data_IF_526421642089
#
_entry.id   IF_526421642089
#
_cell.length_a   1.000
_cell.length_b   1.000
_cell.length_c   1.000
_cell.angle_alpha   90.00
_cell.angle_beta   90.00
_cell.angle_gamma   90.00
#
_symmetry.space_group_name_H-M   'P 1'
#
loop_
_entity.id
_entity.type
_entity.pdbx_description
1 polymer ?
#
# COMPACT_ATOMS: atom_id res chain seq x y z
N UNK A 1 -3.17 -10.57 -9.67
CA UNK A 1 -3.11 -8.61 -9.96
C UNK A 1 -3.18 -8.35 -8.41
N UNK A 2 -2.86 -7.29 -8.22
CA UNK A 2 -2.55 -6.46 -7.10
C UNK A 2 -2.56 -4.79 -7.26
N UNK A 3 -3.71 -3.98 -6.73
CA UNK A 3 -3.26 -2.51 -6.88
C UNK A 3 -2.99 -2.20 -5.39
N UNK A 4 -1.67 -1.09 -4.99
CA UNK A 4 -1.97 -0.71 -4.22
C UNK A 4 -2.02 0.83 -3.72
N UNK A 5 -2.86 1.29 -3.12
CA UNK A 5 -3.23 3.13 -3.59
C UNK A 5 -2.30 3.37 -2.22
N UNK A 6 -1.49 4.27 -2.23
CA UNK A 6 -0.12 5.07 -1.13
C UNK A 6 0.85 4.39 -1.28
N UNK A 7 2.01 4.73 -1.54
CA UNK A 7 3.32 3.84 -1.60
C UNK A 7 4.10 5.04 -0.44
N UNK A 8 3.65 5.39 1.01
CA UNK A 8 3.89 5.31 2.21
C UNK A 8 4.61 3.96 2.50
N UNK A 9 5.29 3.87 3.88
CA UNK A 9 5.58 2.68 4.49
C UNK A 9 4.91 1.62 4.73
N UNK A 10 3.75 2.03 4.60
CA UNK A 10 2.56 0.41 4.81
C UNK A 10 2.53 0.10 3.55
N UNK A 11 1.91 0.81 2.23
CA UNK A 11 1.75 0.80 1.13
C UNK A 11 3.04 -0.33 0.29
N UNK A 12 4.16 0.71 0.48
CA UNK A 12 5.17 -0.08 0.20
C UNK A 12 6.13 -1.74 0.82
N UNK A 13 5.15 -1.52 2.20
CA UNK A 13 5.70 -3.05 2.76
C UNK A 13 4.23 -4.29 2.15
N UNK A 14 2.93 -3.35 1.64
CA UNK A 14 2.28 -4.51 1.26
C UNK A 14 2.73 -4.78 -0.50
N UNK A 15 3.54 -3.96 -1.14
CA UNK A 15 3.67 -3.92 -2.60
C UNK A 15 4.52 -5.35 -2.45
N UNK A 16 6.06 -4.99 -1.64
CA UNK A 16 7.08 -5.94 -1.17
C UNK A 16 6.19 -7.63 -0.44
N UNK A 17 5.22 -7.18 0.34
CA UNK A 17 4.34 -8.71 0.49
C UNK A 17 3.48 -9.39 -0.37
N UNK A 18 2.91 -8.52 -1.48
CA UNK A 18 2.42 -9.09 -2.80
C UNK A 18 3.23 -9.39 -3.53
N UNK A 19 5.06 -9.32 -3.61
CA UNK A 19 6.13 -10.09 -4.33
C UNK A 19 6.34 -11.26 -3.61
N UNK A 20 6.17 -11.16 -2.22
CA UNK A 20 6.53 -12.42 -1.83
C UNK A 20 5.47 -13.28 -1.65
N UNK A 21 4.34 -12.76 -1.92
CA UNK A 21 3.38 -14.20 -2.09
C UNK A 21 3.37 -14.46 -3.61
N UNK A 22 4.02 -13.73 -4.24
CA UNK A 22 3.78 -14.34 -6.03
C UNK A 22 3.02 -13.38 -6.24
N UNK A 23 2.87 -12.56 -6.66
CA UNK A 23 1.51 -11.74 -7.52
C UNK A 23 2.44 -11.46 -8.75
N UNK A 24 1.60 -12.05 -9.57
CA UNK A 24 2.14 -11.77 -11.11
C UNK A 24 2.43 -10.08 -12.04
N UNK A 25 1.04 -9.51 -11.40
CA UNK A 25 0.86 -8.07 -11.07
C UNK A 25 1.01 -7.30 -10.04
N UNK A 26 1.93 -6.33 -10.15
CA UNK A 26 1.78 -5.41 -8.69
C UNK A 26 1.76 -4.17 -9.11
N UNK A 27 0.83 -3.16 -9.01
CA UNK A 27 0.31 -1.87 -9.08
C UNK A 27 0.28 -0.81 -8.15
N UNK A 28 1.30 -0.09 -8.77
CA UNK A 28 1.63 0.83 -7.07
C UNK A 28 1.30 2.35 -7.96
N UNK A 29 0.21 2.58 -6.57
CA UNK A 29 -0.71 4.02 -6.95
C UNK A 29 -0.20 5.02 -5.97
N UNK A 30 0.13 6.14 -6.41
CA UNK A 30 0.87 6.99 -5.95
C UNK A 30 1.10 8.65 -6.35
N UNK A 31 0.56 10.10 -6.19
CA UNK A 31 0.90 11.10 -6.34
C UNK A 31 2.32 11.28 -6.67
N UNK A 32 3.16 10.90 -5.70
CA UNK A 32 4.61 10.95 -5.99
C UNK A 32 5.47 10.10 -6.76
N UNK A 33 6.21 10.69 -7.53
CA UNK A 33 6.73 10.22 -8.47
C UNK A 33 8.27 9.26 -7.41
N UNK A 34 8.73 9.86 -6.64
CA UNK A 34 10.12 9.52 -6.18
C UNK A 34 9.29 7.86 -5.28
N UNK A 35 8.13 7.83 -4.84
CA UNK A 35 7.78 6.64 -4.02
C UNK A 35 7.18 5.86 -5.10
N UNK A 36 6.82 5.91 -6.40
CA UNK A 36 6.71 5.17 -7.39
C UNK A 36 8.22 4.21 -7.84
N UNK A 37 9.37 5.02 -7.99
CA UNK A 37 10.27 4.54 -8.02
C UNK A 37 11.23 3.50 -7.08
N UNK A 38 10.30 3.71 -5.59
CA UNK A 38 10.97 3.29 -4.49
C UNK A 38 9.75 1.81 -4.87
N UNK A 39 8.49 2.03 -5.04
CA UNK A 39 8.28 1.12 -4.79
C UNK A 39 8.30 -0.42 -5.88
N UNK A 40 8.78 0.40 -7.23
CA UNK A 40 9.55 -0.39 -8.15
C UNK A 40 10.63 -1.34 -7.89
N UNK A 41 11.86 -1.24 -6.74
CA UNK A 41 12.74 -1.84 -6.15
C UNK A 41 12.01 -2.96 -5.12
N UNK A 42 10.90 -2.40 -4.47
CA UNK A 42 9.89 -3.30 -4.26
C UNK A 42 9.17 -4.28 -4.64
N UNK A 43 9.17 -4.29 -5.36
CA UNK A 43 8.47 -5.31 -6.69
C UNK A 43 7.09 -4.74 -7.30
N UNK A 44 7.17 -3.78 -7.66
CA UNK A 44 5.92 -3.15 -8.38
C UNK A 44 5.99 -3.41 -9.50
N UNK A 45 5.06 -4.05 -10.72
CA UNK A 45 5.48 -4.58 -12.11
C UNK A 45 5.07 -3.10 -12.35
N UNK A 46 4.00 -2.11 -12.24
CA UNK A 46 3.65 -0.92 -12.67
C UNK A 46 3.48 -0.11 -11.79
N UNK A 47 3.58 1.38 -12.28
CA UNK A 47 3.22 2.06 -11.34
C UNK A 47 2.34 3.02 -12.09
N UNK A 48 1.19 4.12 -10.98
CA UNK A 48 0.49 5.13 -11.81
C UNK A 48 0.43 6.23 -10.59
N UNK A 49 0.46 7.65 -11.28
CA UNK A 49 0.59 8.32 -11.21
C UNK A 49 -1.15 9.11 -11.09
N UNK A 50 -1.64 9.14 -10.34
CA UNK A 50 -3.35 9.53 -10.29
C UNK A 50 -3.32 11.07 -10.73
N UNK A 51 -2.36 12.04 -9.78
CA UNK A 51 -2.40 13.61 -11.07
C UNK A 51 -1.59 14.09 -11.98
N UNK A 52 -1.71 12.75 -12.94
CA UNK A 52 -1.77 12.43 -14.41
C UNK A 52 -2.47 12.00 -14.75
N UNK A 53 -3.31 10.82 -14.44
CA UNK A 53 -4.28 10.03 -15.20
C UNK A 53 -5.68 9.63 -14.19
N UNK A 54 -6.37 9.26 -14.75
CA UNK A 54 -7.71 8.31 -13.93
C UNK A 54 -7.15 6.64 -13.64
N UNK A 55 -6.75 6.92 -12.62
CA UNK A 55 -6.11 5.85 -11.99
C UNK A 55 -7.04 4.73 -12.05
N UNK A 56 -8.24 4.59 -11.65
CA UNK A 56 -9.05 3.29 -11.89
C UNK A 56 -9.21 3.03 -13.22
N UNK A 57 -9.22 3.79 -14.47
CA UNK A 57 -9.23 3.67 -15.70
C UNK A 57 -8.09 2.74 -15.96
N UNK A 58 -7.00 3.04 -15.59
CA UNK A 58 -5.74 2.80 -16.20
C UNK A 58 -5.64 1.51 -15.46
N UNK A 59 -5.58 1.12 -14.14
CA UNK A 59 -5.92 0.27 -13.65
C UNK A 59 -6.59 -1.40 -14.28
N UNK A 60 -7.60 -0.91 -14.68
CA UNK A 60 -8.46 -1.73 -15.23
C UNK A 60 -8.18 -2.48 -16.33
N UNK A 61 -7.86 -1.20 -17.40
CA UNK A 61 -7.06 -1.40 -18.54
C UNK A 61 -5.74 -2.42 -18.50
N UNK A 62 -4.68 -2.23 -17.71
CA UNK A 62 -3.82 -2.60 -17.37
C UNK A 62 -4.12 -4.61 -16.78
N UNK A 63 -5.25 -4.32 -16.47
CA UNK A 63 -5.90 -5.74 -15.44
C UNK A 63 -6.98 -6.35 -16.28
N UNK A 64 -7.19 -5.75 -17.50
CA UNK A 64 -8.13 -6.40 -18.35
C UNK A 64 -9.54 -6.83 -17.54
N UNK A 65 -10.13 -5.78 -16.42
CA UNK A 65 -11.39 -5.88 -15.80
C UNK A 65 -11.69 -5.97 -14.49
N UNK A 66 -9.93 -5.66 -14.12
CA UNK A 66 -10.04 -4.84 -12.45
C UNK A 66 -8.86 -6.36 -11.69
N UNK A 67 -8.34 -5.86 -10.90
CA UNK A 67 -7.42 -6.32 -9.56
C UNK A 67 -8.04 -7.88 -8.68
N UNK A 68 -8.20 -8.52 -8.69
CA UNK A 68 -8.08 -9.62 -7.18
C UNK A 68 -7.94 -8.93 -6.02
N UNK A 69 -6.92 -8.35 -5.78
CA UNK A 69 -6.72 -7.80 -4.71
C UNK A 69 -6.52 -6.44 -4.57
N UNK A 70 -6.96 -5.28 -3.80
CA UNK A 70 -6.55 -3.92 -3.76
C UNK A 70 -6.49 -3.94 -2.30
N UNK A 71 -5.24 -2.93 -1.95
CA UNK A 71 -5.01 -2.56 -0.89
C UNK A 71 -5.11 -0.89 -0.67
N UNK A 72 -5.74 -0.19 0.05
CA UNK A 72 -5.90 1.13 0.92
C UNK A 72 -5.14 1.64 1.71
N UNK A 73 -4.02 2.31 1.72
CA UNK A 73 -2.67 2.51 2.54
C UNK A 73 -2.74 4.06 2.92
N UNK A 74 -4.09 4.74 2.27
CA UNK A 74 -3.98 6.39 2.43
C UNK A 74 -4.64 6.72 4.19
N UNK A 75 -6.38 5.91 3.80
CA UNK A 75 -7.17 6.46 4.53
C UNK A 75 -8.24 7.41 4.75
N UNK A 76 -8.29 7.59 2.60
CA UNK A 76 -9.02 8.68 2.73
C UNK A 76 -10.72 8.17 1.93
N UNK A 77 -11.84 8.73 2.32
CA UNK A 77 -12.84 8.03 1.24
C UNK A 77 -12.52 7.97 -0.12
N UNK A 78 -12.00 8.58 -0.48
CA UNK A 78 -11.91 8.50 -2.07
C UNK A 78 -10.58 7.38 -2.62
N UNK A 79 -9.57 7.35 -1.80
CA UNK A 79 -9.03 6.22 -2.24
C UNK A 79 -9.28 4.54 -1.80
N UNK A 80 -10.47 4.73 -0.64
CA UNK A 80 -11.48 3.31 -0.48
C UNK A 80 -12.61 3.31 -1.53
N UNK A 81 -13.05 3.86 -2.09
CA UNK A 81 -14.00 4.08 -3.17
C UNK A 81 -13.05 3.83 -4.74
N UNK A 82 -12.12 4.05 -5.08
CA UNK A 82 -11.05 3.85 -6.04
C UNK A 82 -10.49 2.57 -5.76
N UNK A 83 -10.35 1.81 -4.68
CA UNK A 83 -9.90 0.17 -4.06
C UNK A 83 -11.11 -0.41 -4.43
N UNK A 84 -12.01 -0.08 -4.08
CA UNK A 84 -13.32 -0.78 -4.86
C UNK A 84 -13.59 -1.01 -5.99
N UNK A 85 -13.28 0.22 -6.81
CA UNK A 85 -13.47 0.05 -8.36
C UNK A 85 -12.38 -0.35 -9.38
N UNK A 86 -11.39 -0.15 -8.75
CA UNK A 86 -10.30 -1.30 -9.34
C UNK A 86 -10.34 -2.51 -9.12
N UNK A 87 -11.53 -3.66 -8.42
CA UNK A 87 -11.48 -4.78 -8.51
C UNK A 87 -12.28 -4.89 -9.62
N UNK A 88 -11.72 -6.36 -10.12
CA UNK A 88 -12.33 -7.23 -10.42
C UNK A 88 -13.33 -8.07 -10.05
N UNK A 89 -14.71 -9.39 -10.64
CA UNK A 89 -15.14 -10.33 -9.97
C UNK A 89 -14.26 -11.21 -8.97
N UNK A 90 -15.15 -11.64 -7.91
CA UNK A 90 -14.61 -11.88 -6.51
C UNK A 90 -13.16 -11.27 -6.17
N UNK A 91 -12.62 -10.11 -6.33
CA UNK A 91 -11.69 -9.60 -6.19
C UNK A 91 -11.90 -8.95 -4.45
N UNK A 92 -11.34 -8.90 -3.82
CA UNK A 92 -10.81 -8.25 -2.27
C UNK A 92 -10.64 -7.06 -2.03
N UNK A 93 -11.18 -6.03 -1.53
CA UNK A 93 -10.20 -4.42 -0.90
C UNK A 93 -9.91 -4.44 0.11
N UNK A 94 -9.01 -4.44 0.58
CA UNK A 94 -8.04 -4.13 1.71
C UNK A 94 -8.08 -3.50 2.23
N UNK A 95 -8.41 -2.50 3.42
CA UNK A 95 -8.66 -1.36 3.51
C UNK A 95 -7.86 -0.96 5.04
N UNK A 96 -6.38 -0.35 4.99
CA UNK A 96 -5.38 -0.37 6.37
C UNK A 96 -5.57 1.16 6.54
N UNK A 97 -5.49 2.11 5.47
CA UNK A 97 -5.18 3.38 5.92
C UNK A 97 -6.55 4.09 6.89
N UNK A 98 -6.16 4.86 7.70
CA UNK A 98 -7.52 5.52 8.85
C UNK A 98 -8.20 6.21 8.44
N UNK A 99 -9.21 5.90 7.97
CA UNK A 99 -10.08 7.02 7.84
C UNK A 99 -10.92 8.00 9.02
N UNK A 100 -10.65 8.92 8.55
CA UNK A 100 -11.26 9.70 9.74
C UNK A 100 -12.30 9.86 10.34
N UNK A 101 -12.65 9.47 12.14
CA UNK A 101 -14.14 9.22 11.89
C UNK A 101 -15.05 9.95 11.42
N UNK A 102 -16.05 9.43 11.69
CA UNK A 102 -17.45 10.16 10.91
C UNK A 102 -17.33 9.99 9.53
N UNK A 103 -16.63 10.20 8.76
CA UNK A 103 -16.56 9.82 7.05
C UNK A 103 -16.95 8.51 6.80
N UNK A 104 -18.44 8.85 5.76
CA UNK A 104 -18.74 7.27 5.27
C UNK A 104 -18.27 7.15 3.74
N UNK A 105 -17.94 5.94 3.72
CA UNK A 105 -17.52 5.24 2.68
C UNK A 105 -18.70 4.93 1.46
N UNK A 106 -18.84 5.02 0.09
CA UNK A 106 -19.71 4.98 -0.65
C UNK A 106 -19.69 4.08 -1.46
N UNK A 107 -20.57 2.37 -1.88
CA UNK A 107 -20.19 1.58 -2.88
C UNK A 107 -21.05 1.49 -3.31
N UNK A 108 -21.17 1.11 -4.43
CA UNK A 108 -21.95 0.30 -5.38
C UNK A 108 -23.16 -0.69 -5.31
N UNK A 109 -23.78 -0.73 -4.99
CA UNK A 109 -24.53 -2.08 -4.22
C UNK A 109 -24.54 -3.01 -5.39
N UNK A 110 -24.84 -2.77 -6.05
CA UNK A 110 -25.10 -3.98 -7.73
C UNK A 110 -23.54 -4.54 -8.03
N UNK A 111 -22.40 -4.12 -7.23
CA UNK A 111 -21.21 -4.81 -7.33
C UNK A 111 -20.79 -6.16 -6.31
N UNK A 112 -21.45 -5.99 -5.49
CA UNK A 112 -21.74 -6.80 -4.52
C UNK A 112 -22.25 -8.38 -5.16
N UNK A 113 -23.21 -8.46 -6.34
CA UNK A 113 -23.31 -9.51 -7.02
C UNK A 113 -22.34 -10.46 -8.00
N UNK A 114 -21.10 -9.11 -8.45
CA UNK A 114 -19.83 -9.76 -8.69
C UNK A 114 -18.78 -10.60 -7.69
N UNK A 115 -19.53 -10.93 -6.12
CA UNK A 115 -18.97 -11.16 -5.63
C UNK A 115 -17.84 -10.69 -5.06
N UNK A 116 -18.10 -9.36 -5.37
CA UNK A 116 -16.54 -8.53 -4.52
C UNK A 116 -16.56 -8.42 -3.43
N UNK A 117 -15.69 -8.01 -2.61
CA UNK A 117 -15.61 -7.86 -1.11
C UNK A 117 -14.76 -7.04 -0.32
N UNK A 118 -14.88 -6.45 0.46
CA UNK A 118 -14.37 -5.01 1.58
C UNK A 118 -14.17 -5.68 2.88
N UNK A 119 -13.09 -5.16 3.32
CA UNK A 119 -12.61 -5.86 4.57
C UNK A 119 -11.90 -4.78 5.24
N UNK A 120 -11.58 -4.26 6.43
CA UNK A 120 -10.68 -3.83 7.09
C UNK A 120 -9.11 -4.53 7.58
N UNK A 121 -8.31 -4.16 7.72
CA UNK A 121 -6.99 -4.56 8.53
C UNK A 121 -6.48 -3.64 9.75
N UNK A 122 -6.21 -4.07 10.55
CA UNK A 122 -5.59 -3.36 11.79
C UNK A 122 -4.18 -4.43 12.12
N UNK A 123 -3.62 -3.13 12.18
CA UNK A 123 -2.06 -3.95 12.39
C UNK A 123 -1.43 -5.26 11.39
N UNK A 124 -1.33 -5.03 10.23
CA UNK A 124 -1.56 -6.23 9.29
C UNK A 124 -2.51 -7.32 9.57
N UNK A 125 -3.97 -7.49 10.54
CA UNK A 125 -4.37 -8.38 11.21
C UNK A 125 -3.49 -9.94 11.06
N UNK A 126 -2.10 -9.61 12.36
CA UNK A 126 -0.99 -10.41 12.22
C UNK A 126 -1.03 -11.01 13.02
N UNK A 127 -0.41 -12.66 13.14
CA UNK A 127 -0.15 -13.15 14.74
C UNK A 127 1.55 -12.71 15.33
N UNK A 128 1.60 -12.06 15.74
CA UNK A 128 2.71 -11.34 15.89
C UNK A 128 3.58 -12.50 16.18
N UNK A 129 3.39 -13.66 16.91
CA UNK A 129 4.16 -14.50 17.75
C UNK A 129 4.23 -15.40 16.52
N UNK A 130 3.66 -15.82 15.32
CA UNK A 130 4.23 -16.56 14.30
C UNK A 130 4.66 -15.86 13.13
N UNK A 131 3.82 -14.67 13.01
CA UNK A 131 4.93 -13.81 11.90
C UNK A 131 6.20 -12.96 12.07
N UNK A 132 6.22 -12.66 12.72
CA UNK A 132 7.68 -11.91 13.07
C UNK A 132 8.52 -12.71 13.24
N UNK A 133 8.59 -13.64 13.45
CA UNK A 133 9.71 -15.13 12.92
C UNK A 133 10.04 -15.31 11.63
N UNK A 134 8.92 -15.77 11.05
CA UNK A 134 8.76 -15.64 9.30
C UNK A 134 9.40 -14.40 8.64
N UNK A 135 8.91 -13.03 8.77
CA UNK A 135 9.34 -11.71 8.20
C UNK A 135 10.60 -11.90 8.40
N UNK A 136 11.01 -12.44 10.10
CA UNK A 136 13.18 -12.42 9.75
C UNK A 136 13.20 -13.48 9.02
N UNK A 137 13.32 -14.45 8.77
CA UNK A 137 13.05 -15.43 7.99
C UNK A 137 13.31 -15.35 6.18
N UNK A 138 12.01 -14.11 6.07
CA UNK A 138 11.96 -13.42 4.44
C UNK A 138 13.16 -12.55 4.52
N UNK A 139 13.47 -11.60 6.06
CA UNK A 139 14.86 -10.69 5.55
C UNK A 139 15.70 -11.12 5.07
N UNK A 140 16.73 -12.45 6.04
CA UNK A 140 17.33 -12.87 5.91
C UNK A 140 17.76 -14.08 4.52
N UNK A 141 16.35 -13.91 4.00
CA UNK A 141 16.93 -14.86 2.68
C UNK A 141 16.81 -13.80 1.60
N UNK A 142 16.69 -12.25 1.93
CA UNK A 142 16.70 -11.24 0.99
C UNK A 142 15.00 -11.18 -0.14
N UNK A 143 14.47 -11.74 0.36
CA UNK A 143 12.95 -11.51 0.20
C UNK A 143 11.84 -10.30 1.03
N UNK A 144 12.51 -9.85 1.41
CA UNK A 144 11.59 -8.65 2.50
C UNK A 144 12.74 -7.85 2.59
N UNK A 145 12.73 -6.70 1.89
CA UNK A 145 14.01 -5.19 1.39
C UNK A 145 13.31 -4.45 2.97
N UNK A 146 13.71 -4.32 4.02
CA UNK A 146 13.24 -3.68 5.12
C UNK A 146 14.09 -2.39 5.08
N UNK A 147 15.58 -2.60 4.19
CA UNK A 147 16.87 -1.41 4.62
C UNK A 147 16.26 -0.37 3.41
N UNK A 148 15.55 -0.68 2.37
CA UNK A 148 14.90 0.09 1.03
C UNK A 148 14.26 1.19 1.55
N UNK A 149 13.11 0.57 2.51
CA UNK A 149 12.38 1.83 3.52
C UNK A 149 13.06 2.30 4.39
N UNK A 150 14.13 2.40 4.73
CA UNK A 150 14.33 3.42 5.45
C UNK A 150 14.99 4.64 4.52
N UNK A 151 14.63 5.99 4.94
CA UNK A 151 14.54 6.99 4.29
C UNK A 151 15.91 7.50 4.86
N UNK A 152 15.98 7.67 5.96
CA UNK A 152 17.26 8.68 7.50
C UNK A 152 17.55 7.82 8.55
N UNK A 153 18.38 8.10 9.03
CA UNK A 153 19.09 7.86 10.32
C UNK A 153 18.71 8.98 11.47
N UNK A 154 17.88 9.54 12.21
CA UNK A 154 18.31 10.30 12.82
C UNK A 154 18.65 10.27 14.87
N UNK A 155 18.39 11.47 15.17
CA UNK A 155 18.91 11.43 16.90
C UNK A 155 17.54 11.98 17.17
N UNK A 156 17.61 11.55 18.36
CA UNK A 156 16.24 11.51 19.07
C UNK A 156 15.66 13.09 18.93
N UNK A 157 16.52 14.25 18.98
CA UNK A 157 16.38 15.57 19.14
C UNK A 157 16.02 16.45 17.90
N UNK A 158 16.34 15.74 16.26
CA UNK A 158 15.43 15.59 15.19
C UNK A 158 14.44 15.15 14.72
N UNK A 159 13.38 14.68 16.03
CA UNK A 159 12.31 13.62 15.59
C UNK A 159 11.26 14.88 15.51
N UNK A 160 11.13 15.95 15.75
CA UNK A 160 9.84 16.82 15.21
C UNK A 160 10.51 17.24 13.87
N UNK A 161 11.33 17.67 13.42
CA UNK A 161 11.85 17.78 12.16
C UNK A 161 11.48 16.58 11.06
N UNK A 162 11.49 15.20 11.84
CA UNK A 162 11.60 14.17 11.01
C UNK A 162 9.82 13.71 10.63
N UNK A 163 9.27 14.58 11.86
CA UNK A 163 7.73 14.15 11.89
C UNK A 163 7.13 15.20 10.39
N UNK A 164 7.30 16.45 10.53
CA UNK A 164 7.48 17.54 9.74
C UNK A 164 7.88 17.02 8.10
N UNK A 165 8.87 16.50 8.06
CA UNK A 165 9.50 16.08 6.43
C UNK A 165 8.38 14.99 5.97
N UNK A 166 8.01 14.03 6.83
CA UNK A 166 6.70 12.86 6.55
C UNK A 166 6.00 13.61 6.25
N UNK A 167 5.26 14.85 6.63
CA UNK A 167 4.45 15.38 6.11
C UNK A 167 4.03 16.07 4.55
N UNK A 168 5.41 16.29 3.97
CA UNK A 168 5.93 16.31 2.81
C UNK A 168 5.28 14.81 1.77
N UNK A 169 5.59 14.12 2.18
CA UNK A 169 5.17 12.80 1.65
C UNK A 169 6.39 12.00 0.86
N UNK A 170 7.62 13.22 1.02
CA UNK A 170 8.90 12.67 0.30
C UNK A 170 9.56 11.48 0.71
N UNK A 171 9.43 11.12 2.26
CA UNK A 171 10.15 10.46 2.79
C UNK A 171 9.21 9.30 3.34
N UNK A 172 9.86 7.91 3.84
CA UNK A 172 8.84 6.01 4.29
C UNK A 172 8.89 6.30 5.43
N UNK A 173 10.53 6.75 5.77
CA UNK A 173 10.24 6.01 7.18
C UNK A 173 11.89 6.46 8.01
N UNK A 174 11.92 7.51 8.96
CA UNK A 174 12.87 7.66 9.63
C UNK A 174 13.18 6.99 10.75
N UNK A 175 14.62 6.30 11.22
CA UNK A 175 15.00 5.28 12.41
C UNK A 175 15.53 6.13 13.04
N UNK A 176 14.84 6.51 14.89
CA UNK A 176 16.03 7.19 16.05
C UNK A 176 16.63 6.32 16.15
N UNK A 177 18.43 6.50 16.11
CA UNK A 177 19.43 5.90 16.64
C UNK A 177 19.47 6.38 18.09
N UNK A 178 20.03 5.73 18.84
CA UNK A 178 19.76 5.83 20.82
C UNK A 178 21.80 5.38 20.35
N UNK A 179 22.40 6.19 20.98
CA UNK A 179 24.24 5.94 21.38
C UNK A 179 23.91 5.09 22.42
#
# INVERSE_FOLDING_TARGET
KVAVIGCGGVGLAAINGAAIAGAGMIIAVDMVDAKLEIAKSLGATHTINPGKVDAVGEVRELTQGGCHYTFEAIGLKSTTEQAWKMLGPGGTATVIGMIPVGVMVELHGVDFLAEKKIQGSNMGSNRFRVDMPRFVDFYLNGKLHLDQMISKHIKLHDVNDALDALKTGEEARHIIMFD
#
